data_IF_056277446189
#
_entry.id   IF_056277446189
#
_cell.length_a   1.000
_cell.length_b   1.000
_cell.length_c   1.000
_cell.angle_alpha   90.00
_cell.angle_beta   90.00
_cell.angle_gamma   90.00
#
_symmetry.space_group_name_H-M   'P 1'
#
loop_
_entity.id
_entity.type
_entity.pdbx_description
1 polymer ?
#
# COMPACT_ATOMS: atom_id res chain seq x y z
N UNK A 1 5.60 -32.18 17.81
CA UNK A 1 4.00 -31.71 17.16
C UNK A 1 3.60 -30.27 17.34
N UNK A 2 3.50 -29.78 16.24
CA UNK A 2 3.16 -28.54 16.11
C UNK A 2 1.54 -28.26 16.74
N UNK A 3 1.80 -27.44 18.18
CA UNK A 3 0.47 -27.00 18.49
C UNK A 3 -0.40 -26.17 17.73
N UNK A 4 -1.74 -26.79 18.27
CA UNK A 4 -2.77 -25.92 17.01
C UNK A 4 -2.77 -24.38 17.97
N UNK A 5 -2.49 -24.11 18.82
CA UNK A 5 -2.02 -22.78 19.27
C UNK A 5 -1.37 -21.88 18.65
N UNK A 6 -0.64 -22.47 17.91
CA UNK A 6 0.40 -21.45 16.32
C UNK A 6 -0.31 -20.97 15.61
N UNK A 7 -2.15 -21.98 15.46
CA UNK A 7 -2.12 -21.19 13.79
C UNK A 7 -3.22 -20.60 14.02
N UNK A 8 -3.64 -20.82 15.67
CA UNK A 8 -4.81 -19.83 15.72
C UNK A 8 -4.17 -18.41 16.06
N UNK A 9 -3.10 -18.54 16.90
CA UNK A 9 -2.75 -16.95 17.06
C UNK A 9 -2.28 -16.62 15.79
N UNK A 10 -1.44 -17.16 14.52
CA UNK A 10 -1.51 -16.47 13.38
C UNK A 10 -3.02 -16.51 12.84
N UNK A 11 -4.04 -16.74 12.58
CA UNK A 11 -5.14 -16.31 12.22
C UNK A 11 -5.66 -15.47 12.42
N UNK A 12 -5.28 -14.82 14.04
CA UNK A 12 -6.07 -13.63 14.45
C UNK A 12 -5.09 -12.42 14.10
N UNK A 13 -4.09 -12.81 13.53
CA UNK A 13 -2.56 -11.35 13.11
C UNK A 13 -3.10 -11.61 11.62
N UNK A 14 -2.99 -12.21 11.57
CA UNK A 14 -3.60 -12.31 9.73
C UNK A 14 -5.30 -11.63 9.43
N UNK A 15 -6.07 -11.72 10.50
CA UNK A 15 -7.05 -10.77 10.35
C UNK A 15 -6.97 -9.40 10.60
N UNK A 16 -6.60 -9.09 11.86
CA UNK A 16 -5.93 -7.95 11.74
C UNK A 16 -5.43 -7.19 10.49
N UNK A 17 -4.47 -7.83 10.07
CA UNK A 17 -4.11 -7.21 8.65
C UNK A 17 -5.20 -7.13 7.55
N UNK A 18 -5.74 -8.32 7.51
CA UNK A 18 -6.73 -8.24 6.19
C UNK A 18 -8.10 -6.47 6.59
N UNK A 19 -8.24 -6.56 7.71
CA UNK A 19 -8.66 -5.33 7.96
C UNK A 19 -8.31 -3.95 7.63
N UNK A 20 -6.46 -3.91 7.73
CA UNK A 20 -5.71 -2.93 7.53
C UNK A 20 -5.64 -2.47 5.99
N UNK A 21 -5.68 -3.40 5.29
CA UNK A 21 -6.01 -3.73 3.98
C UNK A 21 -7.15 -3.65 3.22
N UNK A 22 -8.06 -3.69 3.98
CA UNK A 22 -9.58 -3.66 3.74
C UNK A 22 -9.78 -4.65 2.66
N UNK A 23 -9.61 -5.67 3.13
CA UNK A 23 -10.13 -6.98 1.94
C UNK A 23 -11.20 -7.35 1.78
N UNK A 24 -12.09 -7.06 0.66
CA UNK A 24 -13.45 -6.82 0.53
C UNK A 24 -14.07 -8.54 0.59
N UNK A 25 -13.32 -9.39 -0.15
CA UNK A 25 -14.02 -11.07 0.01
C UNK A 25 -13.47 -11.87 1.17
N UNK A 26 -14.54 -12.72 0.84
CA UNK A 26 -14.96 -13.98 1.82
C UNK A 26 -13.40 -13.98 2.11
N UNK A 27 -12.86 -15.15 3.09
CA UNK A 27 -12.10 -15.60 4.16
C UNK A 27 -12.44 -17.34 4.16
N UNK A 28 -11.78 -17.86 3.96
CA UNK A 28 -12.21 -19.39 4.54
C UNK A 28 -10.84 -19.53 5.16
N UNK A 29 -11.54 -19.43 6.59
CA UNK A 29 -10.60 -19.86 7.41
C UNK A 29 -10.43 -21.25 7.71
N UNK A 30 -11.33 -22.43 7.33
CA UNK A 30 -11.00 -23.85 7.74
C UNK A 30 -10.21 -23.91 6.54
N UNK A 31 -10.11 -23.68 5.28
CA UNK A 31 -8.73 -23.76 4.24
C UNK A 31 -7.17 -23.25 4.77
N UNK A 32 -7.68 -21.88 5.59
CA UNK A 32 -6.83 -21.34 5.78
C UNK A 32 -5.96 -22.29 6.91
N UNK A 33 -6.61 -23.01 7.87
CA UNK A 33 -6.51 -23.36 8.96
C UNK A 33 -5.69 -24.88 8.67
N UNK A 34 -6.42 -25.65 7.60
CA UNK A 34 -5.73 -27.12 6.90
C UNK A 34 -4.66 -26.82 5.51
N UNK A 35 -4.42 -25.56 5.23
CA UNK A 35 -3.39 -24.82 4.42
C UNK A 35 -3.72 -24.97 3.28
N UNK A 36 -5.11 -24.83 2.79
CA UNK A 36 -5.30 -25.47 1.64
C UNK A 36 -4.81 -23.51 0.49
N UNK A 37 -4.22 -23.95 -0.18
CA UNK A 37 -3.53 -22.63 -1.09
C UNK A 37 -4.87 -22.14 -1.70
N UNK A 38 -6.18 -22.35 -2.23
CA UNK A 38 -6.91 -21.85 -2.77
C UNK A 38 -7.70 -20.63 -1.78
N UNK A 39 -7.15 -21.23 -0.34
CA UNK A 39 -7.96 -20.05 0.53
C UNK A 39 -6.56 -18.77 0.69
N UNK A 40 -5.54 -18.79 0.38
CA UNK A 40 -4.22 -17.93 0.69
C UNK A 40 -4.01 -17.17 -0.66
N UNK A 41 -4.54 -17.65 -1.96
CA UNK A 41 -3.92 -16.94 -3.19
C UNK A 41 -4.87 -15.99 -3.45
N UNK A 42 -6.50 -15.96 -3.07
CA UNK A 42 -7.27 -14.81 -3.27
C UNK A 42 -6.76 -13.66 -2.79
N UNK A 43 -6.51 -13.62 -1.25
CA UNK A 43 -5.52 -12.89 -0.08
C UNK A 43 -4.77 -11.84 -0.86
N UNK A 44 -3.69 -12.99 -1.14
CA UNK A 44 -2.56 -12.43 -1.90
C UNK A 44 -2.94 -11.51 -2.95
N UNK A 45 -3.10 -11.93 -3.78
CA UNK A 45 -3.54 -11.31 -5.33
C UNK A 45 -3.56 -9.43 -4.62
N UNK A 46 -5.21 -9.58 -4.46
CA UNK A 46 -6.11 -8.39 -3.77
C UNK A 46 -4.41 -7.70 -3.08
N UNK A 47 -4.27 -8.34 -2.22
CA UNK A 47 -2.51 -7.69 -1.50
C UNK A 47 -1.90 -6.64 -2.26
N UNK A 48 -1.02 -7.43 -3.63
CA UNK A 48 -0.47 -6.97 -4.32
C UNK A 48 -0.85 -5.86 -5.43
N UNK A 49 -2.32 -6.26 -5.72
CA UNK A 49 -3.14 -5.51 -6.71
C UNK A 49 -3.96 -4.37 -6.46
N UNK A 50 -4.42 -4.67 -5.73
CA UNK A 50 -5.47 -3.46 -5.06
C UNK A 50 -5.54 -2.71 -3.79
N UNK A 51 -4.97 -3.57 -2.93
CA UNK A 51 -4.43 -2.74 -1.64
C UNK A 51 -3.32 -1.54 -1.57
N UNK A 52 -2.89 -1.65 -2.72
CA UNK A 52 -1.80 -0.48 -2.86
C UNK A 52 -2.04 0.24 -4.61
N UNK A 53 -2.52 0.96 -4.78
CA UNK A 53 -2.56 1.68 -6.50
C UNK A 53 -1.03 1.85 -6.43
N UNK A 54 -0.26 2.60 -5.86
CA UNK A 54 1.20 3.39 -6.68
C UNK A 54 2.02 1.85 -6.53
N UNK A 55 1.99 0.86 -5.70
CA UNK A 55 2.48 -0.64 -5.54
C UNK A 55 2.03 -1.47 -6.64
N UNK A 56 0.70 -1.35 -6.99
CA UNK A 56 0.23 -2.13 -8.16
C UNK A 56 1.07 -1.06 -9.43
N UNK A 57 1.16 0.21 -9.74
CA UNK A 57 1.49 0.18 -10.73
C UNK A 57 2.49 0.56 -11.01
N UNK A 58 3.94 0.26 -9.91
CA UNK A 58 5.07 -0.10 -9.95
C UNK A 58 5.19 -1.49 -10.32
N UNK A 59 4.38 -2.37 -10.09
CA UNK A 59 4.51 -3.66 -10.49
C UNK A 59 4.29 -4.15 -11.86
N UNK A 60 3.33 -2.63 -12.71
CA UNK A 60 2.83 -2.97 -14.07
C UNK A 60 4.38 -2.87 -14.73
N UNK A 61 4.86 -1.39 -14.35
CA UNK A 61 6.21 -0.83 -14.78
C UNK A 61 7.26 -1.69 -15.22
N UNK A 62 7.07 -2.42 -14.08
CA UNK A 62 8.32 -3.77 -13.71
C UNK A 62 7.97 -5.06 -15.04
N UNK A 63 7.04 -5.19 -15.54
CA UNK A 63 6.49 -6.17 -16.63
C UNK A 63 6.12 -7.45 -15.33
N UNK A 64 5.59 -7.34 -13.88
CA UNK A 64 4.93 -8.09 -13.12
C UNK A 64 3.78 -7.90 -13.22
N UNK A 65 2.82 -7.98 -13.79
CA UNK A 65 1.10 -8.63 -14.05
C UNK A 65 0.81 -9.29 -12.88
N UNK A 66 -0.41 -9.20 -12.06
CA UNK A 66 -1.04 -11.00 -11.89
C UNK A 66 -2.29 -10.88 -12.06
N UNK A 67 -2.77 -10.21 -13.10
CA UNK A 67 -4.09 -10.16 -13.18
C UNK A 67 -4.19 -11.97 -14.47
N UNK A 68 -5.42 -12.47 -14.13
CA UNK A 68 -5.83 -13.12 -15.21
C UNK A 68 -4.71 -14.50 -15.81
N UNK A 69 -3.86 -14.74 -14.77
CA UNK A 69 -2.70 -15.96 -14.25
C UNK A 69 -3.14 -17.68 -13.91
N UNK A 70 -3.01 -18.29 -13.85
CA UNK A 70 -3.24 -19.99 -13.55
C UNK A 70 -2.36 -19.70 -11.92
N UNK A 71 -2.86 -20.45 -11.08
CA UNK A 71 -2.03 -20.50 -9.80
C UNK A 71 -0.49 -20.68 -9.94
N UNK A 72 -0.19 -21.75 -10.54
CA UNK A 72 1.33 -21.51 -10.81
C UNK A 72 2.00 -20.78 -11.25
N UNK A 73 1.81 -19.39 -12.47
CA UNK A 73 1.81 -18.52 -13.01
C UNK A 73 2.16 -17.35 -11.71
N UNK A 74 0.59 -17.69 -11.09
CA UNK A 74 0.44 -16.54 -10.29
C UNK A 74 1.64 -16.29 -9.15
N UNK A 75 1.65 -17.68 -8.62
CA UNK A 75 3.05 -17.97 -7.23
C UNK A 75 4.43 -17.79 -8.28
N UNK A 76 4.74 -17.67 -9.21
CA UNK A 76 5.76 -17.88 -9.71
C UNK A 76 6.35 -16.54 -9.92
N UNK A 77 5.12 -15.35 -10.22
CA UNK A 77 5.39 -13.95 -10.09
C UNK A 77 5.63 -13.15 -9.20
N UNK A 78 4.67 -13.90 -8.16
CA UNK A 78 4.91 -13.64 -6.08
C UNK A 78 6.28 -13.88 -5.86
N UNK A 79 7.11 -15.16 -6.58
CA UNK A 79 8.18 -15.23 -5.88
C UNK A 79 9.20 -14.44 -6.37
N UNK A 80 9.17 -13.67 -8.08
CA UNK A 80 9.81 -12.69 -7.98
C UNK A 80 9.45 -11.58 -7.59
N UNK A 81 8.18 -10.95 -7.31
CA UNK A 81 8.39 -9.96 -6.94
C UNK A 81 9.04 -10.31 -5.38
N UNK A 82 8.95 -10.96 -4.30
CA UNK A 82 9.39 -11.33 -3.12
C UNK A 82 10.62 -10.61 -3.78
N UNK A 83 11.62 -11.85 -4.06
CA UNK A 83 12.98 -11.40 -4.32
C UNK A 83 13.58 -10.54 -5.10
N UNK A 84 12.56 -9.61 -6.08
CA UNK A 84 13.26 -8.52 -7.10
C UNK A 84 12.90 -7.25 -6.39
N UNK A 85 11.70 -7.28 -5.62
CA UNK A 85 11.13 -5.75 -5.25
C UNK A 85 11.69 -5.92 -4.05
N UNK A 86 11.81 -6.70 -3.31
CA UNK A 86 11.64 -6.79 -1.57
C UNK A 86 12.90 -7.31 -1.02
N UNK A 87 13.88 -8.25 -2.00
CA UNK A 87 15.21 -8.79 -1.72
C UNK A 87 13.99 -9.74 -0.11
N UNK A 88 13.11 -10.28 -0.19
CA UNK A 88 12.76 -11.50 1.11
C UNK A 88 13.01 -12.60 0.11
N UNK A 89 13.37 -13.62 1.20
CA UNK A 89 13.73 -15.30 0.72
C UNK A 89 12.79 -15.56 1.58
N UNK A 90 11.88 -16.36 0.29
CA UNK A 90 10.23 -16.75 1.23
C UNK A 90 10.76 -18.60 2.02
N UNK A 91 10.27 -18.79 2.64
CA UNK A 91 9.84 -19.82 3.73
C UNK A 91 9.65 -20.64 3.17
N UNK A 92 8.90 -20.46 2.28
CA UNK A 92 8.35 -21.91 1.65
C UNK A 92 9.24 -21.95 0.08
N UNK A 93 8.68 -23.03 -0.61
CA UNK A 93 9.09 -23.35 -2.16
C UNK A 93 7.21 -23.02 -2.68
N UNK A 94 7.76 -22.74 -4.19
CA UNK A 94 6.77 -22.70 -5.00
C UNK A 94 5.53 -23.87 -4.70
N UNK A 95 6.32 -24.99 -4.74
CA UNK A 95 5.44 -26.44 -4.67
C UNK A 95 5.01 -26.19 -3.10
N UNK A 96 5.67 -25.95 -2.42
CA UNK A 96 5.18 -26.33 -0.65
C UNK A 96 3.48 -25.22 -0.91
N UNK A 97 3.81 -23.97 -1.34
CA UNK A 97 2.81 -23.34 -1.28
C UNK A 97 1.34 -23.57 -1.86
N UNK A 98 1.93 -24.11 -2.89
CA UNK A 98 0.32 -24.68 -3.90
C UNK A 98 -0.05 -26.11 -3.29
N UNK A 99 1.63 -26.53 -2.85
CA UNK A 99 0.72 -27.53 -1.54
C UNK A 99 -0.08 -28.21 -0.36
N UNK A 100 -1.78 -28.90 -0.26
CA UNK A 100 -1.84 -28.93 1.30
C UNK A 100 -1.07 -28.60 2.25
N UNK A 101 -1.53 -28.29 3.37
CA UNK A 101 -0.88 -28.49 4.20
C UNK A 101 0.14 -26.70 4.97
N UNK A 102 1.08 -26.95 5.56
CA UNK A 102 2.08 -25.98 6.18
C UNK A 102 1.39 -24.56 6.63
N UNK A 103 -0.27 -24.55 6.90
CA UNK A 103 -1.04 -23.92 7.39
C UNK A 103 -0.40 -22.63 8.21
N UNK A 104 0.44 -22.99 9.42
CA UNK A 104 0.74 -22.23 10.39
C UNK A 104 1.90 -21.25 9.23
N UNK A 105 2.89 -22.19 8.82
CA UNK A 105 4.10 -21.12 7.66
C UNK A 105 3.29 -20.23 6.57
N UNK A 106 2.60 -21.09 6.05
CA UNK A 106 1.57 -20.56 4.92
C UNK A 106 0.74 -18.85 5.68
N UNK A 107 0.27 -19.13 6.52
CA UNK A 107 -0.07 -17.95 7.76
C UNK A 107 0.76 -17.24 7.73
N UNK A 108 1.94 -17.40 8.48
CA UNK A 108 3.16 -16.34 8.42
C UNK A 108 4.03 -15.49 6.88
N UNK A 109 3.60 -16.46 6.45
CA UNK A 109 4.09 -15.96 4.85
C UNK A 109 3.16 -14.56 4.08
N UNK A 110 2.19 -15.30 4.39
CA UNK A 110 0.84 -13.96 4.00
C UNK A 110 0.90 -12.86 4.53
N UNK A 111 1.26 -12.84 6.33
CA UNK A 111 1.41 -12.04 7.14
C UNK A 111 2.48 -10.82 6.51
N UNK A 112 3.72 -11.46 6.38
CA UNK A 112 4.42 -11.39 5.81
C UNK A 112 4.58 -10.47 4.83
N UNK A 113 4.15 -11.30 3.59
CA UNK A 113 3.80 -10.42 2.43
C UNK A 113 3.32 -9.08 2.74
N UNK A 114 1.76 -9.36 3.23
CA UNK A 114 1.09 -7.91 3.55
C UNK A 114 1.80 -6.87 4.42
N UNK A 115 2.76 -6.86 5.37
CA UNK A 115 3.27 -6.24 6.12
C UNK A 115 4.55 -5.43 4.79
N UNK A 116 5.24 -6.08 4.16
CA UNK A 116 5.78 -5.28 3.18
C UNK A 116 5.67 -4.79 2.09
N UNK A 117 4.57 -4.98 1.64
CA UNK A 117 3.80 -4.18 1.06
C UNK A 117 2.85 -2.60 1.51
N UNK A 118 2.60 -2.84 2.66
CA UNK A 118 2.13 -2.03 3.59
C UNK A 118 3.50 -0.99 3.88
N UNK A 119 4.72 -1.49 4.31
CA UNK A 119 6.01 -0.67 4.24
C UNK A 119 6.15 0.00 3.11
N UNK A 120 6.29 -0.47 1.62
CA UNK A 120 6.73 -0.14 0.61
C UNK A 120 5.14 0.92 0.26
N UNK A 121 4.14 0.26 0.28
CA UNK A 121 3.03 1.90 0.58
C UNK A 121 3.49 2.58 1.29
N UNK A 122 4.30 3.08 2.37
CA UNK A 122 4.14 3.91 3.24
C UNK A 122 5.74 4.77 2.53
N UNK A 123 6.46 4.44 2.42
CA UNK A 123 7.55 4.56 1.12
C UNK A 123 7.22 5.02 0.06
N UNK A 124 6.36 4.85 -0.99
CA UNK A 124 6.08 5.07 -2.13
C UNK A 124 5.16 6.48 -1.83
N UNK A 125 4.54 6.49 -0.58
CA UNK A 125 3.41 7.87 -0.44
C UNK A 125 4.25 8.73 -0.02
N UNK A 126 5.59 8.68 1.28
CA UNK A 126 6.77 9.65 1.37
C UNK A 126 7.18 10.08 -0.11
N UNK A 127 7.53 9.30 -0.61
CA UNK A 127 8.54 9.92 -1.78
C UNK A 127 7.51 10.71 -2.95
N UNK A 128 6.14 10.58 -3.21
CA UNK A 128 5.25 10.67 -3.69
C UNK A 128 4.93 12.60 -3.27
N UNK A 129 4.73 12.62 -2.01
CA UNK A 129 4.69 13.74 -1.12
C UNK A 129 5.79 14.62 -1.66
N UNK A 130 7.35 14.11 -1.65
CA UNK A 130 8.21 14.73 -1.31
C UNK A 130 8.53 15.29 -2.84
N UNK A 131 8.13 14.75 -3.66
CA UNK A 131 8.20 14.78 -5.48
C UNK A 131 7.56 15.84 -5.58
N UNK A 132 6.36 16.07 -4.93
CA UNK A 132 5.31 16.93 -4.78
C UNK A 132 5.52 18.21 -4.52
N UNK A 133 6.69 18.37 -3.12
CA UNK A 133 6.67 19.48 -2.74
C UNK A 133 7.92 20.10 -3.25
N UNK A 134 8.92 19.01 -3.96
CA UNK A 134 9.77 19.57 -4.51
C UNK A 134 9.59 20.34 -5.48
N UNK A 135 8.17 19.65 -6.31
CA UNK A 135 8.08 20.87 -7.73
C UNK A 135 7.21 21.97 -7.53
N UNK A 136 6.68 21.70 -6.03
CA UNK A 136 6.29 23.17 -6.19
C UNK A 136 7.29 23.66 -5.61
N UNK A 137 8.57 23.70 -4.84
CA UNK A 137 9.52 24.81 -4.41
C UNK A 137 10.35 24.74 -5.41
N UNK A 138 10.36 23.58 -6.76
CA UNK A 138 11.16 24.43 -8.01
C UNK A 138 10.04 25.12 -8.37
N UNK A 139 8.47 25.13 -8.53
CA UNK A 139 8.10 26.08 -9.32
C UNK A 139 8.00 27.58 -9.06
N UNK A 140 8.36 27.59 -7.79
CA UNK A 140 8.08 28.84 -6.81
C UNK A 140 9.32 29.51 -6.74
N UNK A 141 10.38 28.64 -6.92
CA UNK A 141 11.99 29.03 -7.04
C UNK A 141 12.26 29.95 -8.48
N UNK A 142 11.49 29.40 -9.61
CA UNK A 142 11.43 29.90 -10.98
C UNK A 142 10.51 31.27 -11.31
N UNK A 143 9.74 31.33 -9.64
CA UNK A 143 8.58 32.34 -10.32
C UNK A 143 9.57 33.82 -9.26
N UNK A 144 10.39 33.79 -8.80
CA UNK A 144 11.40 34.63 -7.81
C UNK A 144 12.27 35.39 -8.88
N UNK A 145 12.11 35.15 -10.22
CA UNK A 145 12.80 35.87 -11.09
C UNK A 145 12.20 36.36 -12.20
N UNK A 146 10.96 36.52 -12.60
CA UNK A 146 9.97 37.08 -13.49
C UNK A 146 8.79 38.12 -12.78
N UNK A 147 8.97 39.21 -11.74
CA UNK A 147 8.14 40.45 -11.38
C UNK A 147 7.89 41.37 -12.40
N UNK A 148 6.96 40.49 -13.16
CA UNK A 148 6.37 41.73 -14.30
C UNK A 148 5.27 41.26 -14.65
N UNK A 149 4.23 39.40 -14.41
CA UNK A 149 3.03 39.27 -14.69
C UNK A 149 2.28 39.10 -13.38
N UNK A 150 1.83 39.80 -12.64
CA UNK A 150 0.99 39.53 -11.53
C UNK A 150 -0.52 39.56 -11.73
N UNK A 151 -1.28 38.27 -12.64
CA UNK A 151 -2.70 38.03 -12.12
C UNK A 151 -2.90 36.81 -12.38
N UNK A 152 -2.02 35.75 -13.02
CA UNK A 152 -2.46 34.36 -13.46
C UNK A 152 -1.98 33.32 -12.57
N UNK A 153 -1.15 33.67 -11.56
CA UNK A 153 -0.69 32.53 -10.69
C UNK A 153 -1.90 32.56 -9.40
N UNK A 154 -2.55 32.88 -8.94
CA UNK A 154 -3.57 33.61 -7.66
C UNK A 154 -4.65 32.20 -7.88
N UNK A 155 -5.42 31.69 -9.27
CA UNK A 155 -6.11 30.81 -9.46
C UNK A 155 -5.76 29.69 -9.77
N UNK A 156 -4.33 29.29 -10.21
CA UNK A 156 -3.69 28.06 -9.78
C UNK A 156 -3.59 27.57 -8.86
N UNK A 157 -3.34 28.56 -7.76
CA UNK A 157 -2.74 28.24 -6.67
C UNK A 157 -4.40 28.05 -5.49
N UNK A 158 -5.07 28.62 -5.88
CA UNK A 158 -6.57 28.80 -5.47
C UNK A 158 -6.74 26.82 -6.07
N UNK A 159 -6.57 26.71 -7.04
CA UNK A 159 -7.22 25.01 -7.00
C UNK A 159 -6.08 24.08 -6.39
N UNK A 160 -4.67 24.20 -6.46
CA UNK A 160 -4.16 23.31 -5.56
C UNK A 160 -4.19 23.10 -4.19
N UNK A 161 -4.43 24.29 -3.56
CA UNK A 161 -5.05 24.77 -2.27
C UNK A 161 -6.11 23.64 -1.96
N UNK A 162 -7.01 23.79 -3.04
CA UNK A 162 -8.92 23.00 -2.18
C UNK A 162 -8.57 21.41 -2.67
N UNK A 163 -7.51 21.09 -2.74
CA UNK A 163 -6.90 19.27 -2.95
C UNK A 163 -6.12 19.22 -2.01
N UNK A 164 -6.10 19.52 -0.91
CA UNK A 164 -4.82 19.85 0.33
C UNK A 164 -4.88 20.40 1.72
N UNK A 165 -5.98 20.44 2.05
CA UNK A 165 -6.63 20.38 3.32
C UNK A 165 -5.23 20.86 4.48
N UNK A 166 -4.52 20.41 4.51
CA UNK A 166 -3.13 19.88 5.21
C UNK A 166 -2.28 20.88 5.55
N UNK A 167 -2.17 21.93 4.30
CA UNK A 167 -1.27 22.92 3.86
C UNK A 167 -1.89 24.40 4.59
N UNK A 168 -3.10 24.81 4.91
CA UNK A 168 -3.90 25.44 5.02
C UNK A 168 -3.94 25.61 6.52
N UNK A 169 -3.50 24.86 6.96
CA UNK A 169 -3.23 24.58 8.50
C UNK A 169 -2.16 25.33 9.08
N UNK A 170 -1.07 25.02 8.10
CA UNK A 170 0.10 25.50 8.62
C UNK A 170 0.58 26.74 8.44
N UNK A 171 0.03 27.11 7.81
CA UNK A 171 -0.02 28.80 7.16
C UNK A 171 -0.58 29.90 7.92
N UNK A 172 -2.18 29.41 8.28
CA UNK A 172 -2.69 30.48 8.73
C UNK A 172 -3.10 30.30 10.49
N UNK A 173 -2.78 29.53 11.34
CA UNK A 173 -2.69 28.96 12.26
C UNK A 173 -2.25 29.52 13.42
N UNK A 174 -1.91 30.88 13.33
CA UNK A 174 -1.69 31.53 14.38
C UNK A 174 -2.54 33.09 14.29
N UNK A 175 -3.15 33.56 13.46
CA UNK A 175 -4.31 34.53 13.85
C UNK A 175 -5.82 34.20 14.66
N UNK A 176 -5.64 34.95 15.79
CA UNK A 176 -6.96 34.91 16.73
C UNK A 176 -7.53 36.09 15.96
N UNK A 177 -8.78 35.46 15.58
CA UNK A 177 -10.25 35.85 14.90
C UNK A 177 -10.97 36.33 16.12
N UNK A 178 -11.50 37.40 16.49
CA UNK A 178 -12.20 37.98 17.69
C UNK A 178 -13.65 38.81 16.84
N UNK A 179 -14.81 38.28 16.40
CA UNK A 179 -15.50 38.88 15.45
C UNK A 179 -16.28 40.12 16.52
N UNK A 180 -16.45 41.29 16.32
CA UNK A 180 -16.89 42.18 16.49
C UNK A 180 -18.42 42.40 15.97
N UNK A 181 -19.28 42.78 16.75
CA UNK A 181 -20.80 42.60 16.95
C UNK A 181 -21.47 44.01 16.08
N UNK A 182 -22.43 43.34 15.37
CA UNK A 182 -23.11 44.57 14.16
C UNK A 182 -23.90 45.89 15.14
N UNK A 183 -23.82 46.68 14.78
CA UNK A 183 -24.46 47.80 14.99
C UNK A 183 -25.54 48.18 14.41
#
# INVERSE_FOLDING_TARGET
>A
MLSTGDVEGGLRKLEALLRVIKYPGYVDYNGLSKGDPSAFLPIVSFALTSSSPPFAEQLMAAGLELTGKTDLHFTDTLYKVLRDIFNYKPILTRQQFLQWGFSHRKISFICDIINLILQKHSQLKKVQGLLVVNFIFMYFSQMETDYSIALLPLYAMAQVYARCPLLFWYHFGQGSWQPEPPS
#
